data_IF_716218470679
#
_entry.id   IF_716218470679
#
_cell.length_a   1.000
_cell.length_b   1.000
_cell.length_c   1.000
_cell.angle_alpha   90.00
_cell.angle_beta   90.00
_cell.angle_gamma   90.00
#
_symmetry.space_group_name_H-M   'P 1'
#
loop_
_entity.id
_entity.type
_entity.pdbx_description
1 polymer ?
#
# COMPACT_ATOMS: atom_id res chain seq x y z
N UNK A 1 -27.46 -10.82 -27.77
CA UNK A 1 -27.00 -11.93 -27.39
C UNK A 1 -28.66 -12.59 -27.51
N UNK A 2 -29.53 -12.53 -25.94
CA UNK A 2 -30.88 -13.17 -25.98
C UNK A 2 -31.71 -12.93 -27.52
N UNK A 3 -31.46 -12.03 -28.12
CA UNK A 3 -32.24 -11.98 -29.38
C UNK A 3 -31.13 -12.92 -30.65
N UNK A 4 -29.98 -12.87 -30.68
CA UNK A 4 -29.65 -13.91 -31.52
C UNK A 4 -29.91 -15.42 -30.57
N UNK A 5 -29.60 -15.70 -30.44
CA UNK A 5 -29.98 -16.85 -29.25
C UNK A 5 -31.27 -17.58 -29.91
N UNK A 6 -32.28 -17.04 -29.39
CA UNK A 6 -33.43 -17.36 -30.07
C UNK A 6 -33.65 -16.94 -31.55
N UNK A 7 -33.16 -16.39 -32.59
CA UNK A 7 -33.57 -15.68 -33.91
C UNK A 7 -32.28 -16.94 -34.15
N UNK A 8 -31.54 -17.62 -33.67
CA UNK A 8 -30.86 -18.98 -33.69
C UNK A 8 -31.69 -20.41 -33.47
N UNK A 9 -33.07 -20.62 -32.84
CA UNK A 9 -33.22 -21.73 -32.33
C UNK A 9 -32.21 -22.89 -30.89
N UNK A 10 -31.16 -21.21 -30.34
CA UNK A 10 -30.94 -21.54 -29.31
C UNK A 10 -31.83 -21.80 -27.69
N UNK A 11 -32.20 -23.09 -27.76
CA UNK A 11 -32.91 -23.20 -26.54
C UNK A 11 -32.55 -23.11 -25.20
N UNK A 12 -32.89 -22.45 -23.73
CA UNK A 12 -32.06 -22.15 -22.56
C UNK A 12 -31.13 -21.91 -22.31
N UNK A 13 -30.65 -20.51 -22.92
CA UNK A 13 -29.78 -19.25 -22.79
C UNK A 13 -29.26 -19.19 -21.61
N UNK A 14 -28.09 -19.88 -20.69
CA UNK A 14 -27.81 -19.15 -19.54
C UNK A 14 -26.34 -18.29 -19.92
N UNK A 15 -26.59 -16.93 -18.41
CA UNK A 15 -25.81 -16.29 -19.10
C UNK A 15 -24.66 -15.96 -17.92
N UNK A 16 -23.52 -15.70 -17.84
CA UNK A 16 -22.10 -15.93 -17.39
C UNK A 16 -22.01 -14.32 -17.58
N UNK A 17 -21.93 -13.62 -16.64
CA UNK A 17 -21.62 -12.15 -16.62
C UNK A 17 -20.63 -12.28 -15.32
N UNK A 18 -19.56 -11.40 -15.69
CA UNK A 18 -18.61 -10.98 -14.72
C UNK A 18 -18.28 -9.48 -15.08
N UNK A 19 -19.07 -8.42 -14.72
CA UNK A 19 -19.07 -7.23 -14.15
C UNK A 19 -18.21 -6.44 -13.75
N UNK A 20 -17.34 -5.45 -14.20
CA UNK A 20 -16.05 -4.56 -13.41
C UNK A 20 -14.79 -5.65 -13.57
N UNK A 21 -14.92 -6.67 -14.09
CA UNK A 21 -13.66 -7.58 -14.08
C UNK A 21 -12.96 -7.59 -15.58
N UNK A 22 -11.80 -6.93 -15.37
CA UNK A 22 -10.79 -7.02 -17.05
C UNK A 22 -10.82 -8.25 -18.08
N UNK A 23 -11.10 -8.28 -19.23
CA UNK A 23 -10.94 -9.53 -19.73
C UNK A 23 -9.67 -9.91 -19.80
N UNK A 24 -8.65 -9.17 -19.07
CA UNK A 24 -7.01 -9.70 -19.63
C UNK A 24 -6.88 -10.66 -18.62
N UNK A 25 -7.75 -11.13 -17.33
CA UNK A 25 -7.71 -12.32 -16.52
C UNK A 25 -8.71 -13.43 -16.77
N UNK A 26 -8.60 -14.61 -16.72
CA UNK A 26 -9.31 -15.40 -16.88
C UNK A 26 -9.96 -16.22 -15.30
N UNK A 27 -8.77 -15.61 -14.54
CA UNK A 27 -9.56 -15.87 -12.94
C UNK A 27 -10.70 -15.12 -12.73
N UNK A 28 -12.04 -15.44 -13.25
CA UNK A 28 -13.12 -14.26 -13.20
C UNK A 28 -14.40 -15.44 -12.61
N UNK A 29 -15.28 -15.59 -11.49
CA UNK A 29 -16.27 -15.91 -11.04
C UNK A 29 -17.04 -16.75 -11.81
N UNK A 30 -17.84 -16.20 -12.62
CA UNK A 30 -18.57 -16.51 -14.01
C UNK A 30 -18.08 -17.06 -14.59
N UNK A 31 -16.64 -16.97 -15.13
CA UNK A 31 -16.20 -17.30 -16.10
C UNK A 31 -15.80 -19.06 -15.94
N UNK A 32 -15.15 -19.13 -14.79
CA UNK A 32 -14.92 -20.51 -14.06
C UNK A 32 -15.74 -21.13 -13.97
N UNK A 33 -17.26 -20.71 -13.60
CA UNK A 33 -18.61 -21.30 -13.16
C UNK A 33 -18.65 -22.34 -14.88
N UNK A 34 -18.94 -21.17 -15.78
CA UNK A 34 -18.79 -21.84 -16.94
C UNK A 34 -17.95 -22.88 -17.63
N UNK A 35 -16.57 -22.71 -17.45
CA UNK A 35 -15.88 -23.54 -17.70
C UNK A 35 -16.37 -25.07 -16.61
N UNK A 36 -16.85 -25.22 -15.19
CA UNK A 36 -16.89 -25.95 -14.95
C UNK A 36 -18.22 -26.83 -15.25
N UNK A 37 -19.52 -26.05 -15.57
CA UNK A 37 -20.59 -26.36 -16.69
C UNK A 37 -20.38 -26.98 -17.59
N UNK A 38 -18.99 -26.42 -18.68
CA UNK A 38 -18.38 -27.26 -19.69
C UNK A 38 -17.58 -28.57 -19.35
N UNK A 39 -17.67 -28.65 -18.30
CA UNK A 39 -16.35 -29.78 -17.87
C UNK A 39 -17.48 -31.14 -17.21
N UNK A 40 -18.62 -30.42 -16.83
CA UNK A 40 -19.89 -31.29 -16.33
C UNK A 40 -20.25 -31.69 -17.44
N UNK A 41 -20.23 -31.17 -19.31
CA UNK A 41 -20.72 -31.79 -20.12
C UNK A 41 -22.27 -30.98 -20.40
N UNK A 42 -22.43 -30.11 -19.61
CA UNK A 42 -24.30 -29.15 -19.64
C UNK A 42 -24.00 -28.22 -20.60
N UNK A 43 -23.42 -28.12 -21.52
CA UNK A 43 -22.94 -26.89 -22.37
C UNK A 43 -22.94 -27.50 -23.57
N UNK A 44 -23.32 -27.38 -24.92
CA UNK A 44 -22.81 -27.67 -26.31
C UNK A 44 -22.80 -26.34 -27.00
N UNK A 45 -22.99 -25.09 -26.72
CA UNK A 45 -22.22 -24.01 -26.96
C UNK A 45 -22.46 -22.91 -26.08
N UNK A 46 -21.24 -22.06 -26.84
CA UNK A 46 -20.24 -21.03 -26.08
C UNK A 46 -20.86 -19.67 -26.94
N UNK A 47 -21.71 -18.49 -26.30
CA UNK A 47 -21.89 -17.38 -27.28
C UNK A 47 -21.15 -16.39 -26.75
N UNK A 48 -20.45 -15.15 -27.72
CA UNK A 48 -20.31 -14.41 -26.74
C UNK A 48 -20.80 -13.45 -27.86
N UNK A 49 -20.36 -12.42 -27.62
CA UNK A 49 -20.67 -10.52 -28.45
C UNK A 49 -19.34 -10.61 -29.34
N UNK A 50 -18.51 -10.46 -28.84
CA UNK A 50 -16.72 -10.73 -29.46
C UNK A 50 -15.47 -11.66 -28.88
N UNK A 51 -14.42 -11.67 -29.05
CA UNK A 51 -13.91 -12.59 -28.55
C UNK A 51 -13.10 -11.97 -27.43
N UNK A 52 -13.21 -10.46 -27.63
CA UNK A 52 -13.00 -9.95 -26.48
C UNK A 52 -13.02 -10.14 -24.95
N UNK A 53 -14.28 -10.65 -25.42
CA UNK A 53 -15.53 -10.79 -24.17
C UNK A 53 -14.90 -12.22 -23.61
N UNK A 54 -14.29 -13.34 -24.28
CA UNK A 54 -13.69 -14.63 -24.14
C UNK A 54 -12.74 -14.10 -22.87
N UNK A 55 -11.86 -13.54 -23.94
CA UNK A 55 -10.58 -12.80 -23.22
C UNK A 55 -9.74 -11.81 -23.84
N UNK A 56 -8.76 -11.67 -23.10
CA UNK A 56 -7.76 -10.75 -24.13
C UNK A 56 -6.55 -10.78 -23.81
N UNK A 57 -6.15 -12.03 -23.51
CA UNK A 57 -5.12 -12.84 -23.58
C UNK A 57 -5.16 -13.74 -24.51
N UNK A 58 -4.32 -13.32 -25.65
CA UNK A 58 -4.31 -14.96 -27.03
C UNK A 58 -3.74 -15.88 -26.75
N UNK A 59 -2.84 -16.16 -26.09
CA UNK A 59 -2.56 -17.42 -25.61
C UNK A 59 -3.45 -18.34 -24.83
N UNK A 60 -4.30 -17.96 -23.96
CA UNK A 60 -5.32 -18.45 -23.01
C UNK A 60 -7.08 -18.58 -24.07
N UNK A 61 -6.83 -17.77 -24.89
CA UNK A 61 -8.41 -17.68 -25.80
C UNK A 61 -8.15 -18.54 -26.78
N UNK A 62 -6.82 -18.57 -27.56
CA UNK A 62 -6.65 -19.42 -28.41
C UNK A 62 -6.98 -21.17 -27.78
N UNK A 63 -6.07 -20.80 -26.33
CA UNK A 63 -6.09 -22.78 -25.69
C UNK A 63 -7.67 -22.63 -25.70
N UNK A 64 -8.75 -22.11 -25.18
CA UNK A 64 -9.82 -22.06 -25.53
C UNK A 64 -10.29 -22.09 -26.56
N UNK A 65 -10.70 -21.61 -26.98
CA UNK A 65 -11.16 -21.82 -28.72
C UNK A 65 -10.59 -23.07 -29.72
N UNK A 66 -9.04 -23.33 -29.39
CA UNK A 66 -8.66 -24.16 -30.20
C UNK A 66 -8.22 -26.02 -29.98
N UNK A 67 -8.66 -26.00 -28.49
CA UNK A 67 -8.39 -26.90 -27.73
C UNK A 67 -9.47 -27.59 -26.57
N UNK A 68 -9.26 -26.44 -25.72
CA UNK A 68 -10.45 -27.24 -24.74
C UNK A 68 -12.04 -26.96 -25.40
N UNK A 69 -12.71 -26.45 -25.67
CA UNK A 69 -13.95 -26.24 -26.17
C UNK A 69 -14.24 -27.68 -27.63
N UNK A 70 -12.90 -27.95 -27.88
CA UNK A 70 -12.80 -28.88 -29.42
C UNK A 70 -12.71 -29.61 -28.89
N UNK A 71 -11.61 -30.33 -27.82
CA UNK A 71 -12.00 -31.60 -27.15
C UNK A 71 -13.39 -31.98 -26.68
N UNK A 72 -13.96 -30.91 -26.24
CA UNK A 72 -15.34 -31.36 -25.55
C UNK A 72 -16.66 -30.84 -26.49
N UNK A 73 -16.41 -31.28 -27.81
CA UNK A 73 -17.66 -30.40 -28.73
C UNK A 73 -18.79 -29.86 -28.12
N UNK A 74 -17.59 -28.75 -27.92
CA UNK A 74 -18.64 -27.10 -27.60
C UNK A 74 -18.49 -25.96 -28.94
N UNK A 75 -19.62 -25.75 -28.93
CA UNK A 75 -19.79 -24.26 -30.62
C UNK A 75 -19.05 -23.41 -29.64
N UNK A 76 -18.14 -22.96 -30.77
CA UNK A 76 -17.92 -21.75 -29.71
C UNK A 76 -18.21 -20.37 -31.32
N UNK A 77 -18.87 -19.37 -30.47
CA UNK A 77 -19.81 -18.57 -31.72
C UNK A 77 -19.33 -16.94 -31.46
N UNK A 78 -18.96 -15.83 -32.04
CA UNK A 78 -18.13 -14.82 -31.62
C UNK A 78 -18.75 -13.72 -32.69
N UNK A 79 -20.46 -13.50 -32.39
CA UNK A 79 -21.19 -13.05 -33.11
C UNK A 79 -20.51 -11.69 -34.12
N UNK A 80 -19.90 -10.81 -33.37
CA UNK A 80 -19.52 -9.58 -33.86
C UNK A 80 -18.63 -9.77 -34.94
N UNK A 81 -17.63 -10.61 -34.61
CA UNK A 81 -16.33 -11.29 -35.08
C UNK A 81 -16.39 -12.18 -36.35
N UNK A 82 -17.99 -12.27 -36.50
CA UNK A 82 -18.47 -13.80 -37.36
C UNK A 82 -17.66 -15.20 -37.52
N UNK A 83 -17.28 -15.13 -35.95
CA UNK A 83 -16.57 -16.75 -35.89
C UNK A 83 -17.63 -17.79 -35.33
N UNK A 84 -17.34 -18.44 -36.35
CA UNK A 84 -18.65 -19.74 -35.55
C UNK A 84 -17.69 -21.02 -35.91
N UNK A 85 -17.07 -22.08 -35.14
CA UNK A 85 -16.43 -23.23 -34.87
C UNK A 85 -17.52 -24.28 -35.55
N UNK A 86 -19.07 -24.38 -35.79
CA UNK A 86 -19.57 -25.24 -36.83
C UNK A 86 -19.50 -25.11 -38.36
N UNK A 87 -19.11 -23.73 -38.86
CA UNK A 87 -18.80 -23.34 -39.84
C UNK A 87 -17.67 -23.20 -40.32
N UNK A 88 -16.48 -23.98 -39.67
CA UNK A 88 -15.03 -24.41 -40.17
C UNK A 88 -14.05 -23.06 -39.60
N UNK A 89 -12.98 -23.59 -39.90
CA UNK A 89 -11.97 -22.58 -39.83
C UNK A 89 -11.58 -21.54 -40.28
N UNK A 90 -11.74 -20.69 -38.85
CA UNK A 90 -11.86 -19.36 -39.24
C UNK A 90 -10.19 -18.62 -39.28
N UNK A 91 -9.57 -18.88 -40.32
CA UNK A 91 -8.43 -18.69 -40.42
C UNK A 91 -7.38 -17.37 -40.08
N UNK A 92 -8.57 -16.15 -39.37
CA UNK A 92 -8.16 -14.96 -39.07
C UNK A 92 -8.70 -15.00 -37.62
N UNK A 93 -8.31 -16.25 -36.63
CA UNK A 93 -9.61 -15.99 -35.70
C UNK A 93 -7.86 -16.02 -34.54
N UNK A 94 -6.69 -16.20 -34.62
CA UNK A 94 -5.18 -16.16 -34.67
C UNK A 94 -4.88 -14.84 -34.26
N UNK A 95 -4.98 -14.47 -35.94
CA UNK A 95 -4.62 -12.79 -35.80
C UNK A 95 -5.47 -11.78 -35.30
N UNK A 96 -7.21 -12.21 -34.78
CA UNK A 96 -7.54 -11.08 -33.75
C UNK A 96 -6.99 -11.36 -32.60
N UNK A 97 -6.70 -12.82 -32.08
CA UNK A 97 -6.11 -12.27 -30.67
C UNK A 97 -5.29 -11.87 -30.43
N UNK A 98 -3.95 -12.12 -31.58
CA UNK A 98 -2.69 -11.39 -31.48
C UNK A 98 -3.10 -10.11 -31.69
N UNK A 99 -4.17 -9.18 -32.56
CA UNK A 99 -4.46 -7.54 -32.42
C UNK A 99 -4.82 -7.72 -31.00
N UNK A 100 -5.91 -8.27 -30.34
CA UNK A 100 -6.41 -7.67 -29.11
C UNK A 100 -5.25 -7.91 -28.31
N UNK A 101 -4.52 -8.48 -28.06
CA UNK A 101 -3.35 -8.32 -27.46
C UNK A 101 -2.29 -7.41 -27.59
N UNK A 102 -1.50 -7.08 -29.02
CA UNK A 102 -1.40 -5.46 -29.75
C UNK A 102 -2.04 -4.76 -28.73
N UNK A 103 -3.00 -4.44 -28.90
CA UNK A 103 -3.91 -2.79 -28.77
C UNK A 103 -4.11 -3.10 -27.07
N UNK A 104 -4.13 -3.97 -26.24
CA UNK A 104 -4.15 -3.89 -25.00
C UNK A 104 -2.39 -3.68 -24.65
N UNK A 105 -1.48 -4.14 -25.00
CA UNK A 105 0.29 -3.82 -25.06
C UNK A 105 -0.09 -2.52 -25.26
N UNK A 106 -0.43 -1.82 -26.47
CA UNK A 106 -0.40 -0.65 -27.12
C UNK A 106 -0.88 0.74 -26.28
N UNK A 107 -1.98 0.44 -25.29
CA UNK A 107 -2.75 1.23 -24.94
C UNK A 107 -2.27 1.54 -23.59
N UNK A 108 -2.01 0.15 -22.90
CA UNK A 108 -1.05 0.33 -21.93
C UNK A 108 0.37 0.97 -21.76
N UNK A 109 1.08 0.76 -22.80
CA UNK A 109 2.34 1.59 -22.97
C UNK A 109 2.02 3.23 -22.81
N UNK A 110 0.90 3.58 -23.91
CA UNK A 110 0.23 5.17 -24.03
C UNK A 110 -0.13 5.69 -22.68
N UNK A 111 -0.75 4.66 -21.85
CA UNK A 111 -1.71 5.17 -20.48
C UNK A 111 -0.36 5.45 -19.80
N UNK A 112 1.00 4.76 -19.45
CA UNK A 112 2.16 4.88 -18.79
C UNK A 112 2.83 5.99 -19.01
N UNK A 113 2.96 6.33 -20.68
CA UNK A 113 3.72 7.03 -20.63
C UNK A 113 2.95 8.82 -20.43
N UNK A 114 1.36 8.96 -20.81
CA UNK A 114 0.75 9.75 -20.09
C UNK A 114 1.14 10.14 -19.02
N UNK A 115 0.96 8.97 -17.62
CA UNK A 115 1.31 9.22 -16.50
C UNK A 115 2.49 9.64 -16.03
N UNK A 116 3.46 9.15 -16.58
CA UNK A 116 4.87 9.33 -16.43
C UNK A 116 5.12 10.98 -16.43
N UNK A 117 4.79 11.24 -17.73
CA UNK A 117 4.51 13.05 -18.43
C UNK A 117 4.15 13.78 -16.76
N UNK A 118 3.02 13.45 -16.78
CA UNK A 118 1.94 13.90 -15.58
C UNK A 118 2.57 13.52 -14.10
N UNK A 119 3.24 12.62 -13.68
CA UNK A 119 4.05 12.50 -12.97
C UNK A 119 5.30 13.23 -12.53
N UNK A 120 6.00 13.52 -13.51
CA UNK A 120 7.40 13.74 -13.53
C UNK A 120 6.88 15.69 -13.92
N UNK A 121 5.42 16.02 -14.39
CA UNK A 121 5.15 17.31 -14.09
C UNK A 121 4.80 18.09 -12.50
N UNK A 122 4.67 17.02 -11.75
CA UNK A 122 4.40 17.29 -10.58
C UNK A 122 2.71 17.01 -10.18
N UNK A 123 2.21 16.35 -11.03
CA UNK A 123 0.59 16.48 -10.95
C UNK A 123 0.32 15.24 -10.17
N UNK A 124 -0.85 15.23 -9.42
CA UNK A 124 -0.68 13.89 -8.51
C UNK A 124 -1.75 12.98 -9.27
N UNK A 125 -0.85 11.58 -8.95
CA UNK A 125 -1.21 10.71 -9.83
C UNK A 125 -2.52 9.79 -9.29
N UNK A 126 -2.03 9.88 -8.14
CA UNK A 126 -3.30 9.46 -6.89
C UNK A 126 -4.37 10.38 -6.44
N UNK A 127 -5.42 9.27 -5.84
CA UNK A 127 -6.34 10.31 -5.08
C UNK A 127 -5.30 10.71 -3.65
N UNK A 128 -6.66 11.89 -3.17
CA UNK A 128 -5.97 12.11 -1.58
C UNK A 128 -5.69 11.74 -1.01
N UNK A 129 -4.78 11.71 -0.02
CA UNK A 129 -4.88 10.64 1.31
C UNK A 129 -5.64 11.30 2.00
N UNK A 130 -6.47 10.47 3.08
CA UNK A 130 -7.15 11.12 4.32
C UNK A 130 -6.42 12.31 4.93
N UNK A 131 -7.63 13.51 5.27
CA UNK A 131 -6.65 14.97 5.34
C UNK A 131 -6.85 15.78 4.12
N UNK A 132 -6.73 15.12 3.18
CA UNK A 132 -6.87 16.05 1.79
C UNK A 132 -8.17 15.71 1.33
N UNK A 133 -8.80 16.66 0.40
CA UNK A 133 -9.76 16.90 -0.71
C UNK A 133 -9.45 17.04 -1.93
N UNK A 134 -9.94 16.29 -3.19
CA UNK A 134 -9.86 17.04 -4.59
C UNK A 134 -10.21 18.82 -4.43
N UNK A 135 -10.09 19.57 -5.42
CA UNK A 135 -10.31 21.00 -4.76
C UNK A 135 -11.68 20.83 -6.18
N UNK A 136 -12.84 21.00 -5.63
CA UNK A 136 -14.03 21.48 -6.48
C UNK A 136 -13.48 21.72 -7.69
N UNK A 137 -13.13 23.12 -8.27
CA UNK A 137 -12.48 23.73 -8.90
C UNK A 137 -11.31 23.62 -9.74
N UNK A 138 -10.87 23.08 -9.45
CA UNK A 138 -9.38 22.01 -10.04
C UNK A 138 -9.19 20.82 -9.54
N UNK A 139 -9.71 19.74 -10.50
CA UNK A 139 -9.42 18.58 -10.30
C UNK A 139 -7.79 17.75 -9.58
N UNK A 140 -7.15 18.60 -10.26
CA UNK A 140 -5.23 18.26 -9.88
C UNK A 140 -5.39 19.26 -8.55
N UNK A 141 -5.63 19.65 -8.15
CA UNK A 141 -5.55 20.21 -6.84
C UNK A 141 -5.80 19.35 -5.70
N UNK A 142 -5.13 19.52 -4.95
CA UNK A 142 -6.10 19.22 -3.12
C UNK A 142 -5.58 20.18 -2.52
N UNK A 143 -7.08 20.04 -1.78
CA UNK A 143 -6.95 21.03 -0.39
C UNK A 143 -7.24 20.49 0.71
N UNK A 144 -7.14 21.24 1.55
CA UNK A 144 -7.43 20.35 3.36
C UNK A 144 -8.28 20.19 3.23
N UNK A 145 -8.73 18.71 4.34
CA UNK A 145 -10.74 18.58 4.87
C UNK A 145 -10.07 18.88 6.30
N UNK A 146 -10.56 19.95 6.39
CA UNK A 146 -10.52 20.38 8.20
C UNK A 146 -10.21 19.15 8.93
N UNK A 147 -11.97 18.43 9.38
CA UNK A 147 -12.59 17.50 9.91
C UNK A 147 -11.04 16.53 9.90
N UNK A 148 -10.52 16.00 8.45
CA UNK A 148 -10.04 14.89 8.78
C UNK A 148 -8.30 14.98 9.50
N UNK A 149 -7.98 16.41 9.23
CA UNK A 149 -6.66 16.95 8.90
C UNK A 149 -5.99 17.16 10.28
N UNK A 150 -7.23 17.87 11.64
CA UNK A 150 -7.46 17.35 13.09
C UNK A 150 -7.03 15.99 13.39
N UNK A 151 -7.33 15.10 12.74
CA UNK A 151 -7.00 13.59 13.43
C UNK A 151 -5.96 13.22 13.04
N UNK A 152 -5.06 13.59 11.07
CA UNK A 152 -4.18 13.42 10.84
C UNK A 152 -2.73 13.98 12.27
N UNK A 153 -3.07 15.61 12.26
CA UNK A 153 -2.11 16.47 13.55
C UNK A 153 -2.26 15.43 14.66
N UNK A 154 -3.51 14.79 15.37
CA UNK A 154 -3.46 14.04 16.34
C UNK A 154 -2.96 12.68 16.53
N UNK A 155 -2.76 12.12 15.33
CA UNK A 155 -2.28 10.64 14.69
C UNK A 155 -0.40 10.76 15.39
N UNK A 156 -0.23 12.19 14.24
CA UNK A 156 1.54 12.69 14.55
C UNK A 156 1.83 13.37 16.37
N UNK A 157 1.01 13.92 17.13
CA UNK A 157 1.08 14.36 18.55
C UNK A 157 1.47 12.98 18.78
N UNK A 158 0.54 12.38 19.06
CA UNK A 158 0.48 10.68 19.40
C UNK A 158 1.84 10.08 19.56
N UNK A 159 2.17 10.28 18.07
CA UNK A 159 3.50 9.46 17.91
C UNK A 159 4.77 10.17 18.41
N UNK A 160 4.68 11.41 18.86
CA UNK A 160 5.67 12.54 19.12
C UNK A 160 5.69 12.22 20.94
N UNK A 161 4.63 11.96 21.16
CA UNK A 161 4.54 11.47 22.64
C UNK A 161 4.76 10.07 22.68
N UNK A 162 5.12 9.44 21.79
CA UNK A 162 6.22 8.02 22.39
C UNK A 162 4.69 7.24 22.37
N UNK A 163 3.62 7.14 21.70
CA UNK A 163 2.97 6.07 21.53
C UNK A 163 2.79 5.25 20.28
N UNK A 164 2.78 3.89 20.66
CA UNK A 164 3.16 2.98 19.18
C UNK A 164 2.07 3.07 18.35
N UNK A 165 1.77 3.19 17.23
CA UNK A 165 1.00 2.50 16.37
C UNK A 165 -0.62 1.47 16.58
N UNK A 166 -0.58 0.54 17.68
CA UNK A 166 -1.43 -0.04 18.41
C UNK A 166 -2.17 0.83 18.93
N UNK A 167 -1.00 1.11 20.20
CA UNK A 167 -2.02 2.60 21.32
C UNK A 167 -2.60 3.83 20.78
N UNK A 168 -2.20 4.22 19.69
CA UNK A 168 -1.98 5.22 18.52
C UNK A 168 -3.67 4.90 18.75
N UNK A 169 -4.19 3.67 17.66
CA UNK A 169 -5.84 3.02 17.16
C UNK A 169 -6.16 2.99 18.58
N UNK A 170 -5.85 2.48 19.51
CA UNK A 170 -6.76 1.85 20.63
C UNK A 170 -7.56 3.61 21.04
N UNK A 171 -6.32 4.38 21.73
CA UNK A 171 -7.01 6.05 21.47
C UNK A 171 -8.13 6.57 21.04
N UNK A 172 -7.79 6.55 19.91
CA UNK A 172 -8.62 7.02 18.74
C UNK A 172 -10.11 5.88 18.82
N UNK A 173 -9.96 5.01 18.73
CA UNK A 173 -11.25 4.13 18.73
C UNK A 173 -12.04 4.59 20.31
N UNK A 174 -11.16 4.66 21.23
CA UNK A 174 -11.70 5.11 22.42
C UNK A 174 -12.67 6.37 22.55
N UNK A 175 -12.04 7.45 21.48
CA UNK A 175 -12.57 8.98 21.95
C UNK A 175 -13.40 8.70 20.45
N UNK A 176 -14.27 7.67 19.89
CA UNK A 176 -15.44 7.60 19.45
C UNK A 176 -14.67 8.51 18.10
N UNK A 177 -13.80 8.38 17.44
CA UNK A 177 -12.98 9.11 16.27
C UNK A 177 -13.02 8.04 14.82
N UNK A 178 -14.03 8.65 14.06
CA UNK A 178 -14.03 8.23 12.52
C UNK A 178 -13.17 7.59 11.76
N UNK A 179 -13.02 5.96 11.32
CA UNK A 179 -11.65 5.70 10.49
C UNK A 179 -12.12 6.02 9.35
N UNK A 180 -10.95 6.44 8.43
CA UNK A 180 -11.18 6.93 6.92
C UNK A 180 -12.35 6.27 5.90
N UNK A 181 -12.80 5.41 6.19
CA UNK A 181 -13.70 4.69 5.86
C UNK A 181 -15.24 5.41 5.95
N UNK A 182 -15.53 5.09 7.14
CA UNK A 182 -16.39 5.50 8.14
C UNK A 182 -16.31 7.17 7.60
N UNK A 183 -15.77 8.13 8.16
CA UNK A 183 -15.70 9.49 7.32
C UNK A 183 -15.69 9.80 6.27
N UNK A 184 -15.38 9.17 4.99
CA UNK A 184 -15.62 9.23 3.46
C UNK A 184 -17.09 8.30 3.65
N UNK A 185 -17.73 7.27 3.78
CA UNK A 185 -18.97 7.19 3.72
C UNK A 185 -20.03 8.04 4.40
N UNK A 186 -19.98 9.31 5.67
CA UNK A 186 -20.30 10.11 6.15
C UNK A 186 -20.78 11.32 5.10
N UNK A 187 -19.54 11.56 4.65
CA UNK A 187 -19.11 12.68 3.72
C UNK A 187 -19.71 12.69 2.24
N UNK A 188 -20.08 11.25 1.78
CA UNK A 188 -21.20 10.85 0.84
C UNK A 188 -22.49 10.36 0.99
N UNK A 189 -22.80 10.94 2.21
CA UNK A 189 -24.03 10.51 2.55
C UNK A 189 -24.42 9.22 2.51
N UNK A 190 -23.87 8.22 3.00
CA UNK A 190 -23.32 6.58 2.74
C UNK A 190 -23.91 6.25 4.28
N UNK A 191 -24.40 5.29 4.53
CA UNK A 191 -24.40 4.56 5.61
C UNK A 191 -22.71 3.94 6.60
N UNK A 192 -23.25 4.73 7.25
CA UNK A 192 -21.86 4.24 7.94
C UNK A 192 -21.49 2.56 8.50
N UNK A 193 -20.15 1.93 7.83
CA UNK A 193 -19.78 0.51 8.30
C UNK A 193 -20.00 -0.17 9.77
N UNK A 194 -19.95 -0.81 10.04
CA UNK A 194 -20.71 -1.69 11.20
C UNK A 194 -19.77 -1.06 12.62
N UNK A 195 -18.28 -1.11 12.57
CA UNK A 195 -17.42 -0.69 13.07
C UNK A 195 -16.65 0.36 12.80
N UNK A 196 -17.42 1.95 12.84
CA UNK A 196 -17.05 3.17 12.26
C UNK A 196 -16.18 3.78 13.22
N UNK A 197 -15.40 3.18 14.42
CA UNK A 197 -14.06 3.50 14.88
C UNK A 197 -13.20 2.66 15.28
N UNK A 198 -13.11 1.65 14.62
CA UNK A 198 -12.22 0.29 14.81
C UNK A 198 -11.19 0.72 14.04
N UNK A 199 -9.98 1.49 14.29
CA UNK A 199 -8.96 1.74 13.52
C UNK A 199 -8.00 0.63 13.56
N UNK A 200 -7.14 0.42 12.76
CA UNK A 200 -5.81 -0.81 12.52
C UNK A 200 -5.08 -0.07 12.70
N UNK A 201 -3.88 -1.05 12.95
CA UNK A 201 -2.29 -0.10 13.23
C UNK A 201 -1.67 -0.04 11.87
N UNK A 202 -2.33 -0.84 10.65
CA UNK A 202 -1.67 -0.61 9.57
C UNK A 202 -1.99 0.51 8.90
N UNK A 203 -3.31 0.94 9.02
CA UNK A 203 -3.72 2.60 8.84
C UNK A 203 -2.95 3.83 9.18
N UNK A 204 -2.77 3.33 10.82
CA UNK A 204 -1.96 4.52 11.31
C UNK A 204 -0.60 4.34 10.83
N UNK A 205 0.17 3.30 10.96
CA UNK A 205 1.44 3.48 10.23
C UNK A 205 1.70 3.84 8.71
N UNK A 206 0.33 3.87 7.62
CA UNK A 206 0.30 4.10 6.56
C UNK A 206 -0.10 5.81 6.74
N UNK A 207 -0.48 6.49 7.57
CA UNK A 207 -0.84 7.91 8.01
C UNK A 207 0.80 8.37 8.10
N UNK A 208 1.54 7.73 8.98
CA UNK A 208 2.39 8.56 9.71
C UNK A 208 3.84 8.21 8.34
N UNK A 209 3.53 7.31 7.69
CA UNK A 209 5.07 7.20 6.79
C UNK A 209 4.55 8.17 5.55
N UNK A 210 3.68 8.99 5.22
CA UNK A 210 2.94 9.44 3.86
C UNK A 210 3.93 10.50 4.53
N UNK A 211 4.95 11.14 3.59
CA UNK A 211 5.56 12.30 3.33
C UNK A 211 4.59 13.69 2.58
N UNK A 212 3.76 13.03 2.00
CA UNK A 212 2.48 13.98 1.53
C UNK A 212 1.69 14.79 2.20
N UNK A 213 1.62 14.46 3.59
CA UNK A 213 1.07 15.26 4.93
C UNK A 213 2.02 17.18 4.65
N UNK A 214 3.15 16.73 4.57
CA UNK A 214 4.14 17.89 4.94
C UNK A 214 4.39 18.76 3.58
N UNK A 215 3.32 18.36 2.77
CA UNK A 215 2.66 19.24 1.23
C UNK A 215 3.13 18.81 0.12
N UNK A 216 4.08 17.79 0.22
CA UNK A 216 4.70 17.10 -0.79
C UNK A 216 4.16 16.11 -1.54
N UNK A 217 4.05 16.48 -3.25
CA UNK A 217 3.69 15.24 -4.07
C UNK A 217 4.87 13.99 -4.19
N UNK A 218 4.63 13.05 -3.95
CA UNK A 218 5.73 11.58 -3.78
C UNK A 218 5.10 10.94 -5.20
N UNK A 219 5.43 10.83 -6.02
CA UNK A 219 4.99 9.84 -7.22
C UNK A 219 5.74 8.29 -7.39
N UNK A 220 5.39 7.62 -8.34
CA UNK A 220 5.90 6.43 -8.79
C UNK A 220 6.19 5.70 -7.35
N UNK A 221 5.50 5.39 -6.59
CA UNK A 221 5.94 4.70 -5.03
C UNK A 221 5.68 3.39 -5.95
N UNK A 222 5.38 3.10 -6.82
CA UNK A 222 5.26 1.52 -6.90
C UNK A 222 4.96 1.16 -8.82
N UNK A 223 5.35 0.11 -9.48
CA UNK A 223 5.14 0.21 -10.54
C UNK A 223 4.85 -1.64 -11.04
N UNK A 224 4.06 -1.95 -12.46
CA UNK A 224 4.12 -2.85 -12.87
C UNK A 224 4.96 -3.33 -13.85
N UNK A 225 5.32 -4.43 -13.83
CA UNK A 225 6.08 -5.07 -14.59
C UNK A 225 5.62 -5.02 -15.92
N UNK A 226 4.09 -6.03 -16.11
CA UNK A 226 3.66 -6.24 -17.31
C UNK A 226 2.07 -5.40 -17.37
N UNK A 227 1.51 -5.17 -18.36
CA UNK A 227 0.18 -4.87 -18.85
C UNK A 227 -1.32 -6.51 -17.89
N UNK A 228 -0.11 -7.51 -18.16
CA UNK A 228 -0.86 -8.54 -17.83
C UNK A 228 -0.53 -8.88 -16.42
N UNK A 229 0.26 -8.41 -15.50
CA UNK A 229 0.24 -8.68 -13.72
C UNK A 229 -0.42 -7.64 -13.29
N UNK A 230 -1.45 -8.07 -12.50
CA UNK A 230 -1.90 -7.04 -11.23
C UNK A 230 -1.09 -6.41 -10.66
N UNK A 231 0.28 -7.34 -10.17
CA UNK A 231 1.03 -7.02 -9.26
C UNK A 231 1.66 -6.12 -9.17
N UNK A 232 2.11 -5.02 -8.35
CA UNK A 232 2.36 -3.51 -8.22
C UNK A 232 4.17 -3.92 -7.07
N UNK A 233 4.94 -3.37 -7.64
CA UNK A 233 6.12 -3.79 -6.37
C UNK A 233 6.84 -2.50 -6.25
N UNK A 234 6.72 -2.67 -4.98
CA UNK A 234 7.51 -1.19 -4.41
C UNK A 234 8.58 -0.38 -5.11
N UNK A 235 8.87 1.00 -5.56
CA UNK A 235 9.96 1.26 -5.88
C UNK A 235 11.22 1.80 -4.03
N UNK A 236 12.21 1.81 -4.75
CA UNK A 236 13.20 2.51 -3.99
C UNK A 236 12.84 4.20 -3.77
N UNK A 237 13.15 4.81 -2.83
CA UNK A 237 12.91 6.23 -2.75
C UNK A 237 13.62 7.14 -3.73
N UNK A 238 14.97 6.75 -4.38
CA UNK A 238 15.85 7.63 -5.30
C UNK A 238 14.73 7.21 -6.30
N UNK A 239 13.80 6.13 -6.76
CA UNK A 239 13.03 5.60 -7.89
C UNK A 239 12.06 6.87 -7.73
N UNK A 240 11.61 7.35 -6.77
CA UNK A 240 10.45 8.32 -6.07
C UNK A 240 10.41 9.40 -7.02
N UNK A 241 9.30 10.55 -7.29
CA UNK A 241 9.86 11.59 -8.03
C UNK A 241 8.90 12.48 -6.66
N UNK A 242 9.63 13.45 -5.98
CA UNK A 242 8.93 13.91 -5.23
C UNK A 242 9.49 15.52 -5.68
N UNK A 243 7.84 16.05 -5.01
CA UNK A 243 7.89 17.65 -5.58
C UNK A 243 7.52 18.21 -4.67
N UNK A 244 8.15 19.54 -3.64
CA UNK A 244 7.92 20.29 -2.64
C UNK A 244 6.70 21.01 -2.74
N UNK A 245 6.25 21.65 -1.70
CA UNK A 245 5.15 22.32 -1.96
C UNK A 245 4.09 22.75 -2.93
N UNK A 246 3.88 21.59 -2.99
CA UNK A 246 2.23 21.44 -4.36
C UNK A 246 1.09 21.43 -3.70
N UNK A 247 1.02 21.47 -2.32
CA UNK A 247 -0.32 21.80 -1.67
C UNK A 247 0.01 21.80 -0.41
N UNK A 248 -1.57 22.70 0.56
CA UNK A 248 -1.29 22.92 2.18
C UNK A 248 -0.70 21.91 2.92
N UNK A 249 0.57 21.92 4.06
CA UNK A 249 1.21 20.79 4.63
C UNK A 249 -0.04 20.93 5.99
N UNK A 250 -0.34 19.81 6.12
CA UNK A 250 -1.22 19.37 7.16
C UNK A 250 -0.30 19.59 8.49
N UNK A 251 0.78 19.10 8.44
CA UNK A 251 2.11 18.62 9.27
C UNK A 251 3.60 18.84 9.15
N UNK A 252 4.07 19.48 9.70
CA UNK A 252 5.46 20.11 9.88
C UNK A 252 6.37 19.27 9.37
N UNK A 253 7.18 19.60 8.43
CA UNK A 253 8.54 18.75 8.05
C UNK A 253 9.35 17.82 9.35
N UNK A 254 9.43 18.88 9.92
CA UNK A 254 10.56 18.56 11.21
C UNK A 254 9.79 17.51 12.16
N UNK A 255 8.70 17.81 12.20
CA UNK A 255 7.74 16.76 13.17
C UNK A 255 7.48 15.37 12.02
N UNK A 256 7.68 15.33 11.06
CA UNK A 256 7.27 14.40 10.11
C UNK A 256 8.85 13.51 10.87
N UNK A 257 10.03 14.23 10.64
CA UNK A 257 11.55 13.31 10.14
C UNK A 257 11.37 13.64 11.66
N UNK A 258 11.06 13.87 12.86
CA UNK A 258 10.94 13.43 14.14
C UNK A 258 10.24 12.23 14.43
N UNK A 259 9.04 11.38 13.62
CA UNK A 259 7.98 10.74 14.08
C UNK A 259 8.43 9.58 13.41
N UNK A 260 9.75 10.00 12.18
CA UNK A 260 10.38 8.32 11.38
C UNK A 260 11.42 8.21 12.20
N UNK A 261 12.55 9.23 12.96
CA UNK A 261 13.82 8.67 13.72
C UNK A 261 12.80 8.30 14.62
N UNK A 262 11.92 8.52 15.54
CA UNK A 262 11.38 7.66 16.51
C UNK A 262 10.86 6.17 16.63
N UNK A 263 10.02 6.08 15.08
CA UNK A 263 9.74 4.96 14.46
C UNK A 263 10.88 3.84 14.16
N UNK A 264 12.15 4.26 13.70
CA UNK A 264 13.12 3.64 12.77
C UNK A 264 13.88 2.93 14.88
N UNK A 265 13.62 3.75 16.06
CA UNK A 265 13.84 3.55 16.70
C UNK A 265 13.00 2.66 17.33
N UNK A 266 13.01 2.04 17.48
CA UNK A 266 11.10 0.70 17.87
C UNK A 266 11.69 0.85 19.63
N UNK A 267 11.28 0.97 20.23
CA UNK A 267 11.63 0.75 21.62
C UNK A 267 10.19 -0.79 21.75
N UNK A 268 10.86 -1.79 22.33
CA UNK A 268 9.87 -2.87 22.54
C UNK A 268 9.82 -2.41 24.66
N UNK A 269 8.45 -2.76 24.70
CA UNK A 269 8.14 -2.56 26.35
C UNK A 269 8.91 -4.35 26.61
N UNK A 270 9.78 -3.72 27.75
CA UNK A 270 10.01 -4.78 28.68
C UNK A 270 9.12 -5.56 29.42
N UNK A 271 9.18 -6.80 30.02
CA UNK A 271 8.41 -7.42 31.25
C UNK A 271 8.18 -7.18 32.55
N UNK A 272 8.68 -6.35 32.83
CA UNK A 272 9.08 -5.39 34.15
C UNK A 272 8.83 -3.73 33.88
N UNK A 273 7.93 -3.35 33.26
CA UNK A 273 7.38 -2.36 32.55
C UNK A 273 7.93 -1.07 32.73
N UNK A 274 9.17 -1.25 33.12
CA UNK A 274 10.42 -0.33 33.13
C UNK A 274 11.39 -0.19 31.43
N UNK A 275 11.18 0.70 31.26
CA UNK A 275 11.76 1.24 30.13
C UNK A 275 13.34 2.41 30.17
N UNK A 276 14.36 1.86 29.35
CA UNK A 276 15.19 2.49 29.67
C UNK A 276 15.29 3.85 28.63
N UNK A 277 15.93 4.54 29.34
CA UNK A 277 16.15 6.02 28.99
C UNK A 277 16.69 6.07 27.10
N UNK A 278 17.90 5.97 27.50
CA UNK A 278 18.59 5.65 26.35
C UNK A 278 18.49 4.37 25.04
N UNK A 279 17.35 3.29 25.26
CA UNK A 279 16.24 2.67 24.66
C UNK A 279 16.83 3.16 23.06
N UNK A 280 17.40 2.06 22.29
CA UNK A 280 17.28 2.54 20.74
C UNK A 280 18.29 3.64 20.49
N UNK A 281 19.35 4.18 21.63
CA UNK A 281 19.94 5.23 21.12
C UNK A 281 21.40 4.71 21.75
N UNK A 282 21.81 3.52 21.86
CA UNK A 282 23.20 3.29 22.26
C UNK A 282 23.39 2.23 21.26
N UNK A 283 24.97 2.33 20.63
CA UNK A 283 25.21 1.29 19.93
C UNK A 283 26.63 0.56 20.37
N UNK A 284 27.04 -0.39 20.26
CA UNK A 284 28.56 -0.99 20.31
C UNK A 284 29.40 -0.73 19.81
N UNK A 285 30.25 -0.08 20.31
CA UNK A 285 31.36 0.19 19.49
C UNK A 285 32.34 -0.12 18.12
N UNK A 286 32.23 -2.07 19.24
CA UNK A 286 33.10 -3.11 18.25
C UNK A 286 32.09 -3.42 17.38
N UNK A 287 30.86 -3.86 17.23
CA UNK A 287 29.90 -4.48 16.08
C UNK A 287 29.16 -3.54 15.60
N UNK A 288 28.82 -2.15 15.82
CA UNK A 288 27.77 -1.53 15.57
C UNK A 288 26.44 -1.48 15.66
N UNK A 289 26.35 -3.02 16.43
CA UNK A 289 24.56 -3.08 16.90
C UNK A 289 24.20 -2.23 17.98
N UNK A 290 23.03 -2.46 17.92
CA UNK A 290 22.11 -1.69 18.77
C UNK A 290 22.04 -1.82 20.21
N UNK A 291 22.49 -1.80 21.28
CA UNK A 291 22.78 -2.15 23.22
C UNK A 291 21.01 -2.38 23.53
N UNK A 292 20.29 -3.28 23.98
CA UNK A 292 19.31 -3.73 24.25
C UNK A 292 19.51 -3.39 25.90
N UNK A 293 18.06 -2.61 26.45
CA UNK A 293 18.10 -2.45 27.59
C UNK A 293 17.61 -4.13 28.32
N UNK A 294 18.39 -3.89 29.33
CA UNK A 294 18.09 -5.74 30.09
C UNK A 294 17.88 -5.01 31.73
N UNK A 295 16.43 -5.41 31.73
CA UNK A 295 16.14 -5.40 33.36
C UNK A 295 15.03 -6.46 33.97
N UNK A 296 15.06 -6.82 35.18
CA UNK A 296 14.31 -7.80 35.23
C UNK A 296 13.87 -7.36 36.89
N UNK A 297 12.60 -8.23 37.58
CA UNK A 297 11.48 -7.26 38.76
C UNK A 297 12.66 -7.76 39.65
N UNK A 298 13.26 -8.13 40.13
CA UNK A 298 14.05 -8.39 41.11
C UNK A 298 15.32 -7.21 41.01
N UNK A 299 15.69 -6.81 40.15
CA UNK A 299 16.63 -5.58 39.93
C UNK A 299 15.60 -3.89 40.86
N UNK A 300 16.94 -3.38 41.64
CA UNK A 300 16.61 -2.49 42.14
C UNK A 300 16.63 -0.98 41.18
N UNK A 301 16.79 -1.22 39.79
CA UNK A 301 16.38 -0.17 39.12
C UNK A 301 18.18 0.75 38.68
N UNK A 302 19.16 -0.02 40.05
CA UNK A 302 20.51 0.77 39.88
C UNK A 302 21.07 -0.33 38.68
N UNK A 303 20.54 -1.93 38.82
CA UNK A 303 21.15 -2.56 37.79
C UNK A 303 20.65 -2.43 36.75
N UNK A 304 19.79 -1.84 36.20
CA UNK A 304 19.53 -1.41 34.83
C UNK A 304 20.79 -1.50 33.77
N UNK A 305 20.47 -2.32 32.98
CA UNK A 305 22.19 -1.95 32.07
C UNK A 305 21.54 -2.33 30.42
N UNK A 306 22.51 -1.66 29.41
CA UNK A 306 22.42 -2.24 28.42
C UNK A 306 23.59 -3.03 27.68
N UNK A 307 23.12 -4.19 26.98
CA UNK A 307 23.84 -5.03 26.73
C UNK A 307 23.81 -5.36 24.98
N UNK A 308 24.79 -5.42 24.44
CA UNK A 308 25.17 -5.56 23.55
C UNK A 308 23.84 -6.49 22.47
N UNK A 309 23.59 -6.43 21.30
CA UNK A 309 22.28 -7.37 21.05
C UNK A 309 23.13 -8.54 20.50
N UNK A 310 24.13 -8.23 19.62
CA UNK A 310 25.12 -9.23 18.93
C UNK A 310 25.43 -10.20 19.88
N UNK A 311 25.90 -9.87 20.97
CA UNK A 311 26.13 -10.78 22.19
C UNK A 311 25.65 -11.51 22.65
N UNK A 312 24.35 -10.62 22.81
CA UNK A 312 22.84 -11.51 23.40
C UNK A 312 22.53 -12.73 22.96
N UNK A 313 22.11 -12.35 21.69
CA UNK A 313 21.67 -13.86 20.73
C UNK A 313 22.59 -14.63 20.05
N UNK A 314 23.82 -15.13 20.51
CA UNK A 314 24.83 -16.00 20.47
C UNK A 314 24.79 -15.99 19.45
N UNK A 315 24.75 -14.73 17.82
CA UNK A 315 25.10 -15.36 16.43
C UNK A 315 25.99 -14.40 15.66
N UNK A 316 27.09 -13.80 16.80
CA UNK A 316 27.93 -12.72 16.01
C UNK A 316 29.44 -12.90 17.10
N UNK A 317 30.07 -12.60 16.62
CA UNK A 317 31.60 -12.49 16.99
C UNK A 317 31.95 -11.02 18.16
N UNK A 318 30.61 -10.62 18.73
CA UNK A 318 31.15 -9.67 19.71
C UNK A 318 30.92 -10.00 21.18
N UNK A 319 32.03 -9.50 21.91
CA UNK A 319 32.37 -10.03 23.44
C UNK A 319 31.47 -8.92 24.14
N UNK A 320 31.68 -9.39 25.50
CA UNK A 320 30.20 -9.00 26.63
C UNK A 320 30.33 -7.37 26.59
N UNK A 321 30.09 -6.93 25.74
CA UNK A 321 29.21 -5.25 26.41
C UNK A 321 28.24 -5.11 26.68
N UNK A 322 28.71 -4.33 28.12
CA UNK A 322 27.35 -3.79 28.64
C UNK A 322 27.43 -2.69 29.28
N UNK A 323 26.70 -1.67 29.90
CA UNK A 323 26.96 -0.33 30.08
C UNK A 323 25.51 -0.19 31.28
N UNK A 324 25.80 0.24 32.98
CA UNK A 324 24.63 0.07 33.30
C UNK A 324 23.80 1.84 33.07
N UNK A 325 22.61 1.65 33.30
CA UNK A 325 21.74 2.98 32.77
C UNK A 325 22.52 4.01 33.39
N UNK A 326 22.34 4.27 34.91
CA UNK A 326 22.92 4.99 36.26
C UNK A 326 24.42 5.80 35.45
N UNK A 327 24.83 4.89 35.18
CA UNK A 327 26.57 5.44 34.83
C UNK A 327 26.35 6.19 33.01
N UNK A 328 25.96 5.42 32.07
CA UNK A 328 25.59 6.23 30.77
C UNK A 328 24.49 7.72 31.09
N UNK A 329 23.78 7.73 31.91
CA UNK A 329 23.05 8.93 32.54
C UNK A 329 24.05 9.71 33.06
N UNK A 330 24.92 9.31 33.59
CA UNK A 330 26.42 10.58 35.03
C UNK A 330 26.93 10.81 33.10
N UNK A 331 27.30 10.15 32.10
CA UNK A 331 28.32 10.45 31.55
C UNK A 331 27.54 11.48 30.57
N UNK A 332 26.31 11.01 30.25
CA UNK A 332 25.76 12.45 29.27
C UNK A 332 25.11 13.27 29.72
N UNK A 333 24.94 13.53 31.07
CA UNK A 333 24.30 14.51 32.19
C UNK A 333 26.07 15.65 31.80
N UNK A 334 26.87 14.88 32.69
CA UNK A 334 28.46 15.48 32.40
C UNK A 334 28.66 16.20 31.25
N UNK A 335 28.79 15.43 30.40
CA UNK A 335 29.09 15.83 28.89
C UNK A 335 27.99 17.36 28.24
N UNK A 336 26.47 17.00 28.57
CA UNK A 336 25.48 18.10 28.65
C UNK A 336 26.29 19.39 29.21
N UNK A 337 26.43 19.36 30.51
CA UNK A 337 27.24 20.20 31.13
C UNK A 337 28.44 20.82 30.42
N UNK A 338 29.08 20.53 30.07
CA UNK A 338 30.23 20.77 29.80
C UNK A 338 30.69 21.22 28.44
N UNK A 339 28.80 21.00 27.63
CA UNK A 339 28.72 21.98 26.19
C UNK A 339 28.46 22.91 26.63
N UNK A 340 27.04 23.06 27.41
CA UNK A 340 26.41 24.49 28.10
C UNK A 340 27.39 25.41 28.88
N UNK A 341 28.51 24.49 29.50
CA UNK A 341 29.53 25.65 30.49
C UNK A 341 30.38 26.54 28.75
N UNK A 342 30.62 25.91 27.85
CA UNK A 342 31.15 26.66 27.15
C UNK A 342 30.75 27.40 26.29
N UNK A 343 29.33 27.21 25.93
CA UNK A 343 28.03 27.98 25.50
C UNK A 343 28.18 29.25 26.16
N UNK A 344 28.08 29.25 27.54
CA UNK A 344 28.22 30.34 28.52
C UNK A 344 29.27 31.04 28.86
N UNK A 345 30.49 30.63 28.58
CA UNK A 345 31.46 31.22 28.00
C UNK A 345 31.57 32.14 27.11
N UNK A 346 31.47 31.60 26.15
CA UNK A 346 31.44 31.95 24.73
C UNK A 346 30.40 33.15 24.57
N UNK A 347 28.93 33.52 25.03
CA UNK A 347 28.44 34.49 25.53
C UNK A 347 29.01 35.70 25.70
N UNK A 348 29.59 35.41 27.60
CA UNK A 348 30.03 36.08 28.17
C UNK A 348 31.37 37.02 27.16
N UNK A 349 32.32 36.61 26.65
CA UNK A 349 33.65 36.97 25.72
C UNK A 349 33.05 37.80 24.63
N UNK A 350 31.49 37.58 23.80
CA UNK A 350 31.19 38.74 23.10
C UNK A 350 30.15 39.52 23.75
N UNK A 351 29.92 39.36 25.11
CA UNK A 351 29.23 41.29 25.54
C UNK A 351 30.44 41.80 26.11
#
# INVERSE_FOLDING_TARGET
MSKYASDNGFTNPVFFIDDGVSGVTFDRPNFNRMIAEIEAGNVATVIVKDMSRLGRDYLKVGYYTEIFFVERDVRYIAINDGVDSAKGDNDFTPFRNLFNDFYAKDTSKKVRAIKKAQGMAGEHLTKPPYGYKVDPNDRKKWIVDEEAAAVVKRIFDLCVARKGPMQIAKILKADKVLTTRAHYAKQKGKSLPDNPYSWNESTIVAVLERMDYCGHTVNFKSYSKSHKLKKRIPTTKEQQAIFRNTHEAIVEEAVFERVQELRANKRRPTKAERQGMFSGLVFCADCGSKLHFATCKSFDGSQDNYRCARYKSNTGDCTAHFIREEVLRKIVLNRIFAVTAMFYEDIIAFM
#
